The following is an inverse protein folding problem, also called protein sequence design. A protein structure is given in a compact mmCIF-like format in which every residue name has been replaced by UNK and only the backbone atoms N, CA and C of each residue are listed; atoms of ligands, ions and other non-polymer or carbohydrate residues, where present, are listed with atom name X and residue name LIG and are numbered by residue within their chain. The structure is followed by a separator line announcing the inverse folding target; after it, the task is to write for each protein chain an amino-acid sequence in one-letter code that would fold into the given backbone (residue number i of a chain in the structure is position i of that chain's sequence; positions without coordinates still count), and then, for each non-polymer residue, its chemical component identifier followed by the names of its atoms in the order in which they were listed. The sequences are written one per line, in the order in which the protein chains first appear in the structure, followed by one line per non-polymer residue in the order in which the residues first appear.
data_IF_580279849791
#
_entry.id   IF_580279849791
#
_cell.length_a   1.000
_cell.length_b   1.000
_cell.length_c   1.000
_cell.angle_alpha   90.00
_cell.angle_beta   90.00
_cell.angle_gamma   90.00
#
_symmetry.space_group_name_H-M   'P 1'
#
loop_
_entity.id
_entity.type
_entity.pdbx_description
1 polymer ?
#
# COMPACT_ATOMS: atom_id res chain seq x y z
N UNK A 1 -13.84 -13.01 -18.63
CA UNK A 1 -12.92 -12.47 -17.58
C UNK A 1 -13.09 -10.75 -17.36
N UNK A 2 -13.86 -10.65 -17.31
CA UNK A 2 -13.79 -8.34 -17.06
C UNK A 2 -12.56 -8.19 -16.17
N UNK A 3 -11.34 -7.50 -17.14
CA UNK A 3 -10.01 -7.05 -16.43
C UNK A 3 -10.65 -5.75 -16.27
N UNK A 4 -10.76 -5.12 -15.07
CA UNK A 4 -11.12 -3.89 -14.16
C UNK A 4 -9.81 -2.82 -14.92
N UNK A 5 -10.27 -1.94 -15.91
CA UNK A 5 -9.17 -0.94 -16.41
C UNK A 5 -8.94 -0.08 -15.51
N UNK A 6 -9.69 -0.17 -14.33
CA UNK A 6 -9.09 1.49 -13.23
C UNK A 6 -7.99 0.50 -12.56
N UNK A 7 -7.57 -1.01 -12.40
CA UNK A 7 -7.05 -1.69 -11.92
C UNK A 7 -5.65 -1.86 -12.76
N UNK A 8 -5.74 -1.81 -13.62
CA UNK A 8 -4.49 -1.83 -14.57
C UNK A 8 -3.67 -0.43 -14.47
N UNK A 9 -4.55 0.91 -14.56
CA UNK A 9 -4.02 2.29 -14.05
C UNK A 9 -3.24 2.13 -12.96
N UNK A 10 -3.90 1.74 -11.91
CA UNK A 10 -3.71 1.86 -10.37
C UNK A 10 -2.12 1.05 -10.57
N UNK A 11 -1.69 -0.26 -10.92
CA UNK A 11 -0.96 -0.96 -11.25
C UNK A 11 0.37 -0.55 -12.12
N UNK A 12 0.14 0.47 -13.25
CA UNK A 12 0.96 1.34 -13.93
C UNK A 12 1.87 2.06 -12.74
N UNK A 13 1.00 2.62 -12.51
CA UNK A 13 1.09 4.48 -11.42
C UNK A 13 2.07 3.52 -10.33
N UNK A 14 1.41 2.26 -9.43
CA UNK A 14 2.48 1.58 -8.65
C UNK A 14 3.83 1.72 -8.99
N UNK A 15 4.15 0.72 -10.34
CA UNK A 15 5.52 0.30 -10.85
C UNK A 15 6.79 1.80 -10.69
N UNK A 16 5.65 2.90 -11.06
CA UNK A 16 6.81 4.32 -11.25
C UNK A 16 6.93 5.01 -9.99
N UNK A 17 6.26 4.77 -8.92
CA UNK A 17 6.39 5.57 -7.90
C UNK A 17 7.44 4.01 -7.00
N UNK A 18 7.08 2.75 -7.70
CA UNK A 18 8.43 1.66 -7.04
C UNK A 18 10.09 2.32 -7.42
N UNK A 19 9.48 2.36 -8.83
CA UNK A 19 11.01 2.70 -9.21
C UNK A 19 11.62 3.62 -8.96
N UNK A 20 11.29 4.97 -8.53
CA UNK A 20 11.61 6.22 -7.77
C UNK A 20 11.48 6.34 -6.55
N UNK A 21 10.80 5.99 -5.93
CA UNK A 21 10.97 5.97 -4.43
C UNK A 21 11.64 5.40 -3.15
N UNK A 22 11.04 5.39 -2.05
CA UNK A 22 11.79 4.63 -1.05
C UNK A 22 10.68 3.31 -0.37
N UNK A 23 10.79 1.75 -0.07
CA UNK A 23 9.60 0.69 -0.20
C UNK A 23 10.01 1.01 1.23
N UNK A 24 8.62 0.75 2.42
CA UNK A 24 8.79 -0.49 3.42
C UNK A 24 7.47 -1.48 3.32
N UNK A 25 7.87 -2.64 3.32
CA UNK A 25 6.58 -3.44 3.45
C UNK A 25 6.36 -4.09 4.67
N UNK A 26 5.16 -4.62 5.07
CA UNK A 26 4.73 -5.16 5.97
C UNK A 26 4.67 -4.31 7.06
N UNK A 27 3.29 -5.09 8.00
CA UNK A 27 2.74 -4.24 9.12
C UNK A 27 3.60 -3.29 9.67
N UNK A 28 4.30 -4.54 10.35
CA UNK A 28 5.32 -3.74 11.82
C UNK A 28 5.93 -2.63 11.16
N UNK A 29 6.26 -2.84 10.01
CA UNK A 29 7.19 -1.23 9.20
C UNK A 29 6.46 -0.02 9.02
N UNK A 30 5.08 -0.51 8.06
CA UNK A 30 4.21 0.73 8.38
C UNK A 30 4.05 1.11 9.59
N UNK A 31 3.62 0.51 10.01
CA UNK A 31 3.01 1.38 11.38
C UNK A 31 4.38 2.56 12.27
N UNK A 32 5.58 1.69 11.98
CA UNK A 32 6.82 2.33 12.39
C UNK A 32 6.77 4.07 11.12
N UNK A 33 6.61 3.68 10.22
CA UNK A 33 7.27 4.72 9.28
C UNK A 33 5.92 6.02 9.29
N UNK A 34 4.38 5.64 9.44
CA UNK A 34 3.18 6.14 10.42
C UNK A 34 4.00 6.95 11.47
N UNK A 35 4.32 6.40 12.44
CA UNK A 35 4.48 6.75 13.65
C UNK A 35 5.81 8.03 13.33
N UNK A 36 6.84 7.86 12.49
CA UNK A 36 8.25 8.59 12.26
C UNK A 36 7.48 9.44 11.50
N UNK A 37 6.27 9.46 10.46
CA UNK A 37 6.01 10.85 9.51
C UNK A 37 6.76 10.47 8.55
N UNK A 38 7.29 9.43 8.37
CA UNK A 38 8.15 8.94 7.20
C UNK A 38 7.48 8.43 5.73
N UNK A 39 6.09 8.03 6.30
CA UNK A 39 4.97 7.36 5.39
C UNK A 39 4.84 8.77 4.76
N UNK A 40 4.25 9.01 3.19
CA UNK A 40 3.17 10.09 2.49
C UNK A 40 2.24 9.23 1.74
N UNK A 41 2.00 7.98 1.64
CA UNK A 41 0.81 7.17 0.91
C UNK A 41 1.18 5.53 1.16
N UNK A 42 -0.13 5.21 2.03
CA UNK A 42 -0.11 3.64 2.34
C UNK A 42 -1.25 2.91 1.52
N UNK A 43 -1.23 2.04 1.15
CA UNK A 43 -1.58 1.35 0.60
C UNK A 43 -2.65 -0.04 1.55
N UNK A 44 -3.55 -0.56 1.05
CA UNK A 44 -4.01 -1.42 1.85
C UNK A 44 -4.57 -2.61 0.51
N UNK A 45 -3.95 -3.68 0.85
CA UNK A 45 -4.49 -5.13 0.11
C UNK A 45 -5.86 -5.26 0.26
N UNK A 46 -6.73 -6.16 0.02
CA UNK A 46 -8.49 -6.26 -0.36
C UNK A 46 -8.36 -7.37 1.12
N UNK A 47 -7.48 -8.49 0.76
CA UNK A 47 -7.34 -9.58 1.74
C UNK A 47 -6.87 -8.95 2.91
N UNK A 48 -6.49 -7.79 3.55
CA UNK A 48 -6.07 -7.45 4.36
C UNK A 48 -6.94 -7.30 5.97
N UNK A 49 -6.77 -8.13 7.21
CA UNK A 49 -7.42 -8.67 8.32
C UNK A 49 -8.12 -7.58 9.03
N UNK A 50 -9.54 -7.09 8.89
CA UNK A 50 -10.15 -5.92 9.16
C UNK A 50 -9.22 -4.77 9.95
N UNK A 51 -9.39 -6.17 11.53
CA UNK A 51 -8.59 -5.47 12.62
C UNK A 51 -7.21 -4.48 12.44
N UNK A 52 -6.83 -4.66 11.23
CA UNK A 52 -5.03 -4.18 11.07
C UNK A 52 -5.64 -3.50 10.07
N UNK A 53 -6.85 -3.34 9.07
CA UNK A 53 -6.84 -2.23 8.03
C UNK A 53 -7.33 -1.12 9.09
N UNK A 54 -8.23 -1.19 10.11
CA UNK A 54 -8.64 -0.19 10.60
C UNK A 54 -8.01 0.46 11.68
N UNK A 55 -6.87 -0.25 12.23
CA UNK A 55 -5.47 0.51 12.69
C UNK A 55 -4.47 1.12 12.16
N UNK A 56 -4.59 0.42 10.67
CA UNK A 56 -3.58 1.33 9.82
C UNK A 56 -4.43 2.83 9.36
N UNK A 57 -5.77 2.68 9.14
CA UNK A 57 -6.43 3.56 8.71
C UNK A 57 -6.42 4.56 9.85
N UNK A 58 -6.65 4.84 11.36
CA UNK A 58 -6.79 5.07 12.40
C UNK A 58 -5.33 6.08 12.18
N UNK A 59 -4.29 5.34 12.01
CA UNK A 59 -2.92 6.53 12.34
C UNK A 59 -2.14 6.42 11.45
N UNK A 60 -3.35 6.41 10.28
CA UNK A 60 -3.55 7.13 8.80
C UNK A 60 -4.04 8.34 8.75
N UNK A 61 -5.04 8.36 9.38
CA UNK A 61 -5.97 9.87 9.50
C UNK A 61 -4.94 10.53 10.55
N UNK A 62 -4.97 9.79 11.20
CA UNK A 62 -4.41 11.14 12.61
C UNK A 62 -2.84 11.76 11.82
N UNK A 63 -1.93 10.97 11.18
CA UNK A 63 -0.80 11.40 10.62
C UNK A 63 -1.42 12.30 9.34
N UNK A 64 -2.71 12.30 8.79
CA UNK A 64 -2.73 13.28 7.07
C UNK A 64 -2.40 12.43 6.38
N UNK A 65 -1.89 11.08 6.33
CA UNK A 65 -1.49 10.15 5.21
C UNK A 65 -2.45 9.84 4.69
N UNK A 66 -2.27 9.46 2.99
CA UNK A 66 -3.46 9.01 1.92
C UNK A 66 -3.64 7.90 1.65
N UNK A 67 -4.82 7.27 1.74
CA UNK A 67 -4.70 5.67 1.78
C UNK A 67 -5.35 5.00 0.68
N UNK A 68 -5.58 4.75 0.07
CA UNK A 68 -5.57 3.61 -1.52
C UNK A 68 -5.92 2.31 -1.28
N UNK A 69 -6.93 1.83 -1.17
CA UNK A 69 -7.64 0.46 -1.18
C UNK A 69 -7.06 -0.15 -2.56
N UNK A 70 -6.54 -1.08 -2.37
CA UNK A 70 -6.13 -1.97 -3.44
C UNK A 70 -7.04 -3.30 -3.60
N UNK A 71 -7.78 -3.13 -4.56
CA UNK A 71 -8.48 -4.14 -4.92
C UNK A 71 -8.01 -5.66 -5.38
N UNK A 72 -7.04 -5.64 -5.08
CA UNK A 72 -6.36 -6.91 -5.27
C UNK A 72 -5.57 -7.39 -4.15
N UNK A 73 -5.12 -9.21 -3.84
CA UNK A 73 -4.59 -9.27 -2.96
C UNK A 73 -2.89 -8.93 -2.79
N UNK A 74 -2.30 -9.59 -2.12
CA UNK A 74 -1.21 -8.96 -1.17
C UNK A 74 -0.03 -9.37 -2.44
N UNK A 75 -0.70 -10.92 -2.83
CA UNK A 75 0.35 -11.54 -3.88
C UNK A 75 0.29 -10.77 -4.93
N UNK A 76 -0.66 -10.27 -5.98
CA UNK A 76 -0.70 -9.44 -6.99
C UNK A 76 0.02 -8.24 -6.61
N UNK A 77 -0.35 -7.58 -5.70
CA UNK A 77 0.07 -6.42 -5.54
C UNK A 77 1.80 -6.44 -5.32
N UNK A 78 2.71 -7.45 -4.49
CA UNK A 78 3.69 -7.86 -4.27
C UNK A 78 4.43 -7.77 -5.87
N UNK A 79 3.61 -8.33 -6.88
CA UNK A 79 4.34 -8.97 -8.05
C UNK A 79 4.01 -7.81 -8.97
N UNK A 80 3.16 -6.58 -8.49
CA UNK A 80 3.16 -5.42 -9.45
C UNK A 80 4.32 -4.54 -8.83
N UNK A 81 5.03 -4.87 -7.01
CA UNK A 81 6.12 -4.31 -6.68
C UNK A 81 6.74 -5.03 -7.33
N UNK A 82 7.66 -5.09 -8.88
CA UNK A 82 8.77 -5.69 -8.94
C UNK A 82 10.42 -4.91 -8.63
N UNK A 83 10.65 -5.65 -7.50
CA UNK A 83 11.85 -4.56 -7.04
C UNK A 83 11.17 -3.30 -6.06
N UNK A 84 12.19 -3.23 -4.84
CA UNK A 84 12.24 -1.98 -3.66
C UNK A 84 11.65 -0.73 -4.18
N UNK A 85 10.70 -0.05 -3.73
CA UNK A 85 10.86 0.91 -3.21
C UNK A 85 8.85 1.67 -2.99
N UNK A 86 7.76 1.26 -2.34
CA UNK A 86 6.77 1.69 -1.96
C UNK A 86 6.10 0.85 -0.30
N UNK A 87 5.46 1.21 0.17
CA UNK A 87 4.82 0.64 1.79
C UNK A 87 3.66 -0.24 1.35
N UNK A 88 3.86 -1.85 1.59
CA UNK A 88 2.91 -2.53 1.67
C UNK A 88 2.13 -3.30 2.97
N UNK A 89 1.14 -4.07 2.56
CA UNK A 89 0.15 -5.22 3.83
C UNK A 89 0.24 -6.30 3.09
N UNK A 90 0.12 -7.32 3.84
CA UNK A 90 0.06 -9.13 4.24
C UNK A 90 -1.40 -9.10 4.30
#
# INVERSE_FOLDING_TARGET
MVKNVAQESVNQKLQLVVRSGKITMGYKQTLKAIRNGTAKLVFISNNCPTIRKTQIEYYAMLAQITIVLYQGNNVDLGTGVQKESLFFFD
#
